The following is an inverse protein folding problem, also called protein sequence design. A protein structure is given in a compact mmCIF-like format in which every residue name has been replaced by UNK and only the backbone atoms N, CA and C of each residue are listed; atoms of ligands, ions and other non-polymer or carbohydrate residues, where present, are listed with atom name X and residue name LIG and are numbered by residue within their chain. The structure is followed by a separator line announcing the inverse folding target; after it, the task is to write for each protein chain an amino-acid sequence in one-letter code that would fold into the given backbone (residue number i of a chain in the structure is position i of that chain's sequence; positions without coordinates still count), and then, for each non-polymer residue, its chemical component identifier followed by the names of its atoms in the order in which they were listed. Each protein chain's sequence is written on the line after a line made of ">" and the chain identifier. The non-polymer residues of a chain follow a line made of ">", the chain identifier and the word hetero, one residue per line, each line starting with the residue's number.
data_IF_260926203287
#
_entry.id   IF_260926203287
#
_cell.length_a   1.000
_cell.length_b   1.000
_cell.length_c   1.000
_cell.angle_alpha   90.00
_cell.angle_beta   90.00
_cell.angle_gamma   90.00
#
_symmetry.space_group_name_H-M   'P 1'
#
loop_
_entity.id
_entity.type
_entity.pdbx_description
1 polymer ?
#
# COMPACT_ATOMS: atom_id res chain seq x y z
N UNK A 1 1.55 1.43 -4.66
CA UNK A 1 3.11 0.35 -3.81
C UNK A 1 2.85 -1.30 -3.94
N UNK A 2 3.22 -1.79 -4.43
CA UNK A 2 3.28 -3.18 -4.65
C UNK A 2 3.60 -4.23 -3.43
N UNK A 3 3.14 -4.29 -2.06
CA UNK A 3 3.59 -4.53 -0.96
C UNK A 3 3.64 -3.79 -0.04
N UNK A 4 3.19 -4.63 1.55
CA UNK A 4 2.96 -3.82 2.34
C UNK A 4 4.17 -4.47 3.42
N UNK A 5 5.38 -4.68 2.89
CA UNK A 5 6.03 -5.08 4.31
C UNK A 5 6.61 -4.06 4.52
N UNK A 6 7.94 -4.19 5.15
CA UNK A 6 8.94 -2.81 6.05
C UNK A 6 8.91 -1.94 4.78
N UNK A 7 9.93 -1.97 3.54
CA UNK A 7 10.39 -1.20 2.46
C UNK A 7 9.03 -0.59 1.93
N UNK A 8 7.94 -1.13 1.57
CA UNK A 8 6.72 -0.77 1.23
C UNK A 8 6.23 0.09 2.46
N UNK A 9 6.36 0.24 3.79
CA UNK A 9 5.59 1.03 4.68
C UNK A 9 6.31 2.34 4.62
N UNK A 10 7.79 2.23 4.86
CA UNK A 10 8.66 3.17 5.02
C UNK A 10 8.53 4.06 3.78
N UNK A 11 8.53 3.65 2.11
CA UNK A 11 8.22 4.23 1.66
C UNK A 11 6.83 5.38 1.42
N UNK A 12 6.20 4.61 1.51
CA UNK A 12 4.44 4.91 2.02
C UNK A 12 4.47 6.13 2.76
N UNK A 13 5.39 5.85 4.27
CA UNK A 13 5.29 7.13 4.61
C UNK A 13 5.75 8.11 4.34
N UNK A 14 7.15 7.90 3.61
CA UNK A 14 7.51 9.42 2.80
C UNK A 14 7.23 10.12 1.80
N UNK A 15 5.77 9.46 1.07
CA UNK A 15 5.53 9.88 0.43
C UNK A 15 3.89 10.42 1.07
N UNK A 16 3.32 9.91 1.67
CA UNK A 16 2.20 10.94 2.74
C UNK A 16 2.92 12.11 3.34
N UNK A 17 3.92 12.11 3.61
CA UNK A 17 4.68 13.37 4.48
C UNK A 17 5.05 14.37 3.19
N UNK A 18 4.95 13.75 1.96
CA UNK A 18 5.02 14.71 0.87
C UNK A 18 3.56 15.11 0.19
N UNK A 19 2.37 14.69 0.63
CA UNK A 19 1.09 14.76 0.68
C UNK A 19 0.49 14.08 -0.96
N UNK A 20 1.30 12.95 -0.77
CA UNK A 20 0.80 12.08 -2.38
C UNK A 20 0.24 11.04 -1.35
N UNK A 21 -0.62 10.76 -2.56
CA UNK A 21 -1.99 10.01 -2.56
C UNK A 21 -1.31 8.78 -3.00
N UNK A 22 -1.20 7.89 -1.77
CA UNK A 22 -0.44 6.17 -1.92
C UNK A 22 -1.84 5.02 -1.80
N UNK A 23 -1.79 4.26 -2.80
CA UNK A 23 -2.05 2.86 -2.84
C UNK A 23 -1.00 1.92 -2.47
N UNK A 24 -1.56 1.09 -1.27
CA UNK A 24 -0.78 -0.46 -1.21
C UNK A 24 -1.45 -1.43 -1.57
N UNK A 25 -1.21 -2.31 -2.30
CA UNK A 25 -1.21 -3.19 -2.59
C UNK A 25 -1.05 -4.38 -2.17
N UNK A 26 -1.87 -5.32 -1.28
CA UNK A 26 -0.88 -6.75 -0.60
C UNK A 26 -2.15 -8.03 -0.61
N UNK A 27 -1.98 -8.82 -0.37
CA UNK A 27 -2.67 -10.36 -0.36
C UNK A 27 -3.77 -10.12 0.71
N UNK A 28 -3.35 -9.65 1.41
CA UNK A 28 -4.84 -10.00 2.40
C UNK A 28 -5.76 -8.55 2.35
N UNK A 29 -5.51 -7.87 2.01
CA UNK A 29 -6.18 -6.10 1.53
C UNK A 29 -6.37 -5.27 3.23
N UNK A 30 -5.04 -5.44 3.89
CA UNK A 30 -5.02 -5.66 5.50
C UNK A 30 -3.34 -5.07 5.47
N UNK A 31 -3.30 -3.89 6.57
CA UNK A 31 -2.17 -3.59 7.26
C UNK A 31 -2.48 -3.77 8.84
N UNK A 32 -1.47 -3.88 9.83
CA UNK A 32 -1.21 -3.68 11.20
C UNK A 32 -0.94 -2.60 11.67
N UNK A 33 -0.87 -1.55 11.41
CA UNK A 33 -0.86 -0.08 11.67
C UNK A 33 -1.59 1.00 11.03
N UNK A 34 -2.22 1.87 11.52
CA UNK A 34 -3.10 2.75 11.09
C UNK A 34 -2.52 3.34 10.07
N UNK A 35 -3.37 4.19 9.12
CA UNK A 35 -2.69 4.61 7.71
C UNK A 35 -2.99 6.04 8.00
N UNK A 36 -2.57 6.81 7.14
CA UNK A 36 -2.68 8.44 6.97
C UNK A 36 -4.64 8.37 6.16
N UNK A 37 -5.17 9.41 5.89
CA UNK A 37 -6.00 9.95 5.34
C UNK A 37 -5.50 9.26 4.11
N UNK A 38 -4.98 9.72 3.41
CA UNK A 38 -4.32 9.82 1.85
C UNK A 38 -3.71 8.62 1.47
N UNK A 39 -3.88 7.48 2.51
CA UNK A 39 -3.16 6.33 2.22
C UNK A 39 -4.63 4.94 2.06
N UNK A 40 -4.77 3.97 1.00
CA UNK A 40 -5.47 3.73 0.68
C UNK A 40 -5.14 1.96 0.86
N UNK A 41 -5.51 0.73 0.85
CA UNK A 41 -5.21 -0.53 0.94
C UNK A 41 -5.99 -1.40 -0.18
N UNK A 42 -5.52 -1.76 -0.99
CA UNK A 42 -6.28 -2.55 -1.68
C UNK A 42 -6.15 -4.20 -1.52
N UNK A 43 -6.83 -5.53 -1.66
CA UNK A 43 -5.93 -6.60 -1.54
C UNK A 43 -6.06 -7.19 -3.00
N UNK A 44 -4.76 -7.29 -3.35
CA UNK A 44 -4.39 -8.12 -4.65
C UNK A 44 -3.36 -9.06 -4.46
N UNK A 45 -3.18 -9.81 -5.13
CA UNK A 45 -2.33 -11.23 -5.57
C UNK A 45 -1.53 -10.40 -6.23
N UNK A 46 -0.21 -10.01 -6.17
CA UNK A 46 0.88 -9.59 -6.76
C UNK A 46 1.17 -10.04 -8.42
N UNK A 47 1.24 -11.50 -7.66
CA UNK A 47 1.22 -12.79 -8.73
C UNK A 47 0.33 -12.97 -10.03
N UNK A 48 -0.79 -12.65 -9.78
CA UNK A 48 -2.06 -12.27 -10.63
C UNK A 48 -2.30 -11.11 -11.35
N UNK A 49 -2.36 -10.85 -12.40
CA UNK A 49 -2.57 -9.62 -13.60
C UNK A 49 -4.03 -9.23 -13.22
N UNK A 50 -4.69 -10.23 -13.37
CA UNK A 50 -5.92 -9.68 -12.83
C UNK A 50 -6.28 -8.51 -12.27
N UNK A 51 -5.81 -8.83 -10.74
CA UNK A 51 -5.83 -8.31 -9.41
C UNK A 51 -4.86 -7.00 -9.30
N UNK A 52 -3.47 -6.64 -10.03
CA UNK A 52 -3.00 -5.85 -10.18
C UNK A 52 -2.87 -4.50 -11.51
N UNK A 53 -4.18 -4.15 -11.83
CA UNK A 53 -4.39 -3.76 -12.68
C UNK A 53 -4.83 -2.09 -12.25
#
# INVERSE_FOLDING_TARGET
>A
IFGAGQVGMTLMEQLAVEGVQVTLVNRSGKVKEALPADVTVVAGDLTDPATVA
#
